data_IF_434117640702
#
_entry.id   IF_434117640702
#
_cell.length_a   1.000
_cell.length_b   1.000
_cell.length_c   1.000
_cell.angle_alpha   90.00
_cell.angle_beta   90.00
_cell.angle_gamma   90.00
#
_symmetry.space_group_name_H-M   'P 1'
#
loop_
_entity.id
_entity.type
_entity.pdbx_description
1 polymer ?
#
# COMPACT_ATOMS: atom_id res chain seq x y z
N UNK A 1 -35.29 -59.63 -37.96
CA UNK A 1 -34.96 -58.05 -38.20
C UNK A 1 -35.71 -58.31 -36.44
N UNK A 2 -34.43 -56.99 -35.65
CA UNK A 2 -34.32 -57.01 -34.66
C UNK A 2 -35.22 -56.18 -33.71
N UNK A 3 -35.81 -56.34 -32.34
CA UNK A 3 -36.72 -55.78 -31.40
C UNK A 3 -36.02 -54.36 -31.12
N UNK A 4 -36.65 -53.71 -30.20
CA UNK A 4 -36.92 -53.07 -28.42
C UNK A 4 -38.09 -52.00 -28.63
N UNK A 5 -38.84 -52.49 -28.09
CA UNK A 5 -40.02 -51.08 -27.75
C UNK A 5 -39.24 -50.28 -26.13
N UNK A 6 -39.38 -49.01 -26.28
CA UNK A 6 -39.71 -48.35 -24.69
C UNK A 6 -40.71 -47.44 -24.96
N UNK A 7 -41.78 -47.11 -23.61
CA UNK A 7 -43.08 -46.77 -23.28
C UNK A 7 -42.77 -44.90 -22.49
N UNK A 8 -43.39 -44.20 -22.95
CA UNK A 8 -43.61 -42.41 -22.59
C UNK A 8 -45.11 -42.63 -21.63
N UNK A 9 -44.85 -42.08 -20.50
CA UNK A 9 -45.99 -42.04 -19.51
C UNK A 9 -45.64 -40.76 -19.43
N UNK A 10 -47.38 -39.87 -19.81
CA UNK A 10 -47.96 -38.60 -18.93
C UNK A 10 -47.51 -38.33 -17.63
N UNK A 11 -47.28 -36.75 -16.94
CA UNK A 11 -47.73 -36.59 -15.87
C UNK A 11 -48.63 -35.07 -16.12
N UNK A 12 -49.67 -35.09 -15.12
CA UNK A 12 -50.65 -34.06 -15.18
C UNK A 12 -49.92 -32.79 -14.62
N UNK A 13 -50.72 -31.27 -15.48
CA UNK A 13 -50.33 -29.86 -14.74
C UNK A 13 -51.12 -29.47 -14.36
N UNK A 14 -51.56 -29.20 -13.13
CA UNK A 14 -52.36 -28.28 -11.92
C UNK A 14 -52.47 -26.79 -12.47
N UNK A 15 -53.43 -26.47 -12.70
CA UNK A 15 -53.49 -25.13 -12.74
C UNK A 15 -54.17 -24.38 -11.36
N UNK A 16 -54.12 -23.11 -11.29
CA UNK A 16 -54.70 -21.93 -10.51
C UNK A 16 -54.77 -20.60 -11.39
N UNK A 17 -55.47 -19.68 -10.69
CA UNK A 17 -56.26 -19.39 -11.51
C UNK A 17 -55.79 -17.51 -11.41
N UNK A 18 -56.09 -16.73 -12.21
CA UNK A 18 -56.02 -15.58 -12.60
C UNK A 18 -56.32 -14.42 -11.85
N UNK A 19 -55.90 -13.22 -11.43
CA UNK A 19 -56.55 -11.86 -11.15
C UNK A 19 -55.59 -10.46 -11.69
N UNK A 20 -56.12 -9.84 -12.77
CA UNK A 20 -55.79 -8.74 -13.01
C UNK A 20 -55.16 -7.22 -12.16
N UNK A 21 -54.12 -6.34 -12.74
CA UNK A 21 -53.39 -5.40 -13.20
C UNK A 21 -54.39 -4.18 -11.51
N UNK A 22 -53.10 -3.89 -10.81
CA UNK A 22 -53.11 -2.50 -10.54
C UNK A 22 -51.65 -1.73 -10.04
N UNK A 23 -51.37 -0.86 -11.22
CA UNK A 23 -49.88 -0.13 -10.91
C UNK A 23 -50.19 0.81 -9.48
N UNK A 24 -49.14 0.78 -8.35
CA UNK A 24 -48.66 1.92 -8.24
C UNK A 24 -47.23 1.95 -7.69
N UNK A 25 -46.44 3.03 -7.61
CA UNK A 25 -45.17 3.29 -7.59
C UNK A 25 -43.97 3.13 -5.66
N UNK A 26 -42.86 3.11 -6.72
CA UNK A 26 -41.36 3.16 -5.91
C UNK A 26 -41.66 3.87 -4.88
N UNK A 27 -40.66 3.01 -3.88
CA UNK A 27 -40.05 3.05 -3.25
C UNK A 27 -39.58 1.92 -2.29
N UNK A 28 -37.83 1.79 -2.38
CA UNK A 28 -37.34 0.58 -2.56
C UNK A 28 -36.73 0.52 -1.07
N UNK A 29 -36.85 0.23 -0.12
CA UNK A 29 -36.36 0.14 0.98
C UNK A 29 -35.63 -1.47 0.50
N UNK A 30 -34.34 -2.01 1.29
CA UNK A 30 -33.30 -3.07 1.06
C UNK A 30 -33.71 -3.55 2.81
N UNK A 31 -33.72 -4.72 2.48
CA UNK A 31 -34.16 -5.49 3.80
C UNK A 31 -32.74 -6.20 3.80
N UNK A 32 -32.41 -5.76 5.37
CA UNK A 32 -31.03 -6.60 5.71
C UNK A 32 -30.86 -7.84 6.05
N UNK A 33 -29.55 -8.25 5.44
CA UNK A 33 -29.77 -10.03 5.89
C UNK A 33 -28.29 -10.06 7.36
N UNK A 34 -28.96 -10.42 8.53
CA UNK A 34 -28.50 -10.45 9.20
C UNK A 34 -26.51 -10.64 9.46
N UNK A 35 -25.68 -9.63 9.71
CA UNK A 35 -24.33 -10.36 9.52
C UNK A 35 -23.77 -10.05 10.71
N UNK A 36 -23.29 -11.32 10.76
CA UNK A 36 -23.12 -11.82 12.72
C UNK A 36 -21.56 -10.63 12.69
N UNK A 37 -21.89 -9.92 13.77
CA UNK A 37 -20.83 -9.07 14.55
C UNK A 37 -19.61 -9.76 15.02
N UNK A 38 -18.21 -10.09 14.67
CA UNK A 38 -17.02 -9.99 15.08
C UNK A 38 -16.93 -9.03 15.49
N UNK A 39 -17.22 -9.49 17.26
CA UNK A 39 -16.90 -8.12 17.89
C UNK A 39 -15.15 -7.36 17.99
N UNK A 40 -14.80 -6.40 17.15
CA UNK A 40 -14.15 -5.47 18.06
C UNK A 40 -13.41 -6.16 19.60
N UNK A 41 -11.95 -6.27 19.56
CA UNK A 41 -11.64 -6.74 20.89
C UNK A 41 -12.12 -5.06 22.05
N UNK A 42 -12.77 -5.08 22.76
CA UNK A 42 -13.18 -4.38 23.60
C UNK A 42 -12.30 -3.29 24.07
N UNK A 43 -12.85 -2.23 23.46
CA UNK A 43 -11.65 -1.15 23.86
C UNK A 43 -11.74 0.12 23.10
N UNK A 44 -11.66 -0.49 21.23
CA UNK A 44 -11.63 0.16 20.10
C UNK A 44 -12.65 1.27 20.33
N UNK A 45 -12.85 2.55 20.32
CA UNK A 45 -13.94 3.39 19.94
C UNK A 45 -13.68 3.79 18.37
N UNK A 46 -14.94 3.99 17.45
CA UNK A 46 -14.95 4.42 16.59
C UNK A 46 -14.91 6.19 16.91
N UNK A 47 -14.09 7.10 16.68
CA UNK A 47 -13.85 8.23 16.63
C UNK A 47 -14.21 9.18 15.44
N UNK A 48 -15.72 9.75 15.86
CA UNK A 48 -15.76 10.29 14.94
C UNK A 48 -15.85 11.54 15.16
N UNK A 49 -14.37 12.28 15.41
CA UNK A 49 -14.32 13.51 15.58
C UNK A 49 -13.92 14.29 15.01
N UNK A 50 -15.02 15.17 14.31
CA UNK A 50 -15.02 16.22 13.63
C UNK A 50 -14.22 16.95 13.93
N UNK A 51 -12.68 16.76 12.62
CA UNK A 51 -11.72 17.72 12.71
C UNK A 51 -12.02 18.53 12.19
N UNK A 52 -11.06 19.53 13.39
CA UNK A 52 -11.31 20.60 13.97
C UNK A 52 -10.75 22.00 12.51
N UNK A 53 -11.23 23.25 12.31
CA UNK A 53 -10.48 23.74 11.35
C UNK A 53 -8.87 24.22 11.62
N UNK A 54 -8.31 23.77 12.56
CA UNK A 54 -7.25 24.07 12.63
C UNK A 54 -6.10 22.68 12.40
N UNK A 55 -6.53 21.39 12.43
CA UNK A 55 -6.09 20.65 12.46
C UNK A 55 -5.82 20.11 10.55
N UNK A 56 -4.44 19.72 10.23
CA UNK A 56 -4.28 19.46 8.80
C UNK A 56 -4.92 17.77 8.52
N UNK A 57 -5.81 17.75 7.75
CA UNK A 57 -6.77 17.00 6.88
C UNK A 57 -5.55 16.06 5.57
N UNK A 58 -5.10 15.26 5.90
CA UNK A 58 -4.36 14.53 5.05
C UNK A 58 -4.92 12.85 4.88
N UNK A 59 -4.28 12.13 3.85
CA UNK A 59 -4.36 10.67 3.50
C UNK A 59 -3.93 9.85 2.26
N UNK A 60 -4.25 8.85 1.55
CA UNK A 60 -4.06 7.94 0.72
C UNK A 60 -3.13 7.05 1.39
N UNK A 61 -1.64 7.01 1.03
CA UNK A 61 -1.11 5.75 1.20
C UNK A 61 -1.25 4.93 2.24
N UNK A 62 -1.13 3.75 2.20
CA UNK A 62 -1.07 3.08 2.96
C UNK A 62 0.48 2.66 3.58
N UNK A 63 1.34 2.64 2.63
CA UNK A 63 2.44 2.58 2.86
C UNK A 63 3.59 3.73 2.94
N UNK A 64 5.11 3.39 3.94
CA UNK A 64 4.56 2.64 5.13
C UNK A 64 3.87 3.59 5.93
N UNK A 65 2.64 2.90 6.54
CA UNK A 65 1.81 3.49 7.25
C UNK A 65 2.03 3.69 8.87
N UNK A 66 3.10 2.91 8.77
CA UNK A 66 3.65 3.63 10.19
C UNK A 66 4.05 4.66 10.26
N UNK A 67 5.10 5.12 9.06
CA UNK A 67 6.16 6.45 8.59
C UNK A 67 4.85 8.03 9.29
N UNK A 68 3.29 7.67 8.22
CA UNK A 68 2.56 9.01 8.64
C UNK A 68 1.64 8.13 9.87
N UNK A 69 2.45 6.94 10.61
CA UNK A 69 0.95 6.88 11.94
C UNK A 69 1.64 7.45 13.23
N UNK A 70 3.18 7.04 13.47
CA UNK A 70 4.30 7.11 14.33
C UNK A 70 4.05 5.81 15.53
N UNK A 71 4.90 4.95 15.82
CA UNK A 71 4.62 4.21 16.92
C UNK A 71 3.52 3.29 17.53
N UNK A 72 4.02 2.22 17.56
CA UNK A 72 3.07 0.88 17.75
C UNK A 72 2.33 1.13 19.49
N UNK A 73 0.53 1.56 19.39
CA UNK A 73 0.00 1.44 20.23
C UNK A 73 -1.79 2.28 19.67
N UNK A 74 -2.60 1.48 19.24
CA UNK A 74 -3.66 2.35 19.42
C UNK A 74 -4.65 3.83 18.82
N UNK A 75 -3.75 4.14 18.39
CA UNK A 75 -3.95 5.25 17.85
C UNK A 75 -4.89 5.65 16.41
N UNK A 76 -6.16 5.55 16.90
CA UNK A 76 -6.71 6.66 15.57
C UNK A 76 -6.54 8.02 15.15
N UNK A 77 -6.01 7.71 13.87
CA UNK A 77 -6.08 9.04 12.96
C UNK A 77 -6.77 9.97 14.29
N UNK A 78 -6.41 11.41 14.50
CA UNK A 78 -6.76 12.50 14.74
C UNK A 78 -6.57 12.85 16.08
N UNK A 79 -5.34 12.46 17.20
CA UNK A 79 -4.83 13.25 17.67
C UNK A 79 -3.25 13.36 18.83
N UNK A 80 -2.95 14.21 17.67
CA UNK A 80 -1.62 14.49 18.52
C UNK A 80 -1.75 16.07 19.31
N UNK A 81 -2.59 15.62 20.48
CA UNK A 81 -2.57 16.84 21.61
C UNK A 81 -1.13 17.24 22.20
N UNK A 82 -1.21 18.23 22.54
CA UNK A 82 -0.06 18.95 23.26
C UNK A 82 0.30 18.11 24.80
N UNK A 83 0.14 17.50 24.65
CA UNK A 83 0.38 16.41 25.94
C UNK A 83 0.25 14.96 25.90
N UNK A 84 0.35 14.29 24.61
CA UNK A 84 0.90 12.80 24.00
C UNK A 84 2.90 12.91 23.79
N UNK A 85 3.31 12.05 23.44
CA UNK A 85 4.77 11.74 23.18
C UNK A 85 4.73 11.92 22.04
N UNK A 86 5.27 12.97 20.99
CA UNK A 86 5.15 12.65 19.38
C UNK A 86 5.52 11.30 18.94
N UNK A 87 5.07 10.99 17.52
CA UNK A 87 5.64 9.90 17.25
C UNK A 87 6.84 9.58 17.27
N UNK A 88 7.61 8.59 17.47
CA UNK A 88 9.15 8.46 17.72
C UNK A 88 9.71 8.93 16.42
N UNK A 89 10.97 9.20 17.17
CA UNK A 89 11.43 10.84 16.13
C UNK A 89 12.06 9.59 14.86
N UNK A 90 11.65 8.46 14.66
CA UNK A 90 11.94 8.24 13.38
C UNK A 90 10.58 8.28 11.80
N UNK A 91 9.23 8.83 12.66
CA UNK A 91 7.82 8.95 12.16
C UNK A 91 8.44 10.25 11.08
N UNK A 92 7.72 10.32 9.84
CA UNK A 92 7.60 11.36 8.80
C UNK A 92 6.71 12.88 9.45
N UNK A 93 6.02 12.56 10.46
CA UNK A 93 5.46 13.78 11.38
C UNK A 93 6.15 13.73 12.86
N UNK A 94 7.52 13.43 12.77
CA UNK A 94 7.81 14.04 13.89
C UNK A 94 8.80 15.45 14.45
N UNK A 95 6.99 16.45 13.89
CA UNK A 95 7.24 17.47 14.10
C UNK A 95 5.77 18.12 14.33
N UNK A 96 5.62 18.95 15.86
CA UNK A 96 4.25 19.51 16.17
C UNK A 96 3.49 20.17 15.14
N UNK A 97 2.65 20.56 14.50
CA UNK A 97 2.29 21.68 13.56
C UNK A 97 2.33 23.33 14.85
N UNK A 98 2.20 24.04 13.95
CA UNK A 98 2.50 24.87 14.48
C UNK A 98 0.78 25.38 15.35
N UNK A 99 -0.11 24.93 14.94
CA UNK A 99 -1.71 24.98 14.99
C UNK A 99 -1.80 23.39 14.51
N UNK A 100 -2.91 23.03 15.71
CA UNK A 100 -3.51 21.79 15.62
C UNK A 100 -2.91 20.43 15.73
N UNK A 101 -3.54 19.32 14.83
CA UNK A 101 -3.56 18.04 15.03
C UNK A 101 -3.24 17.90 13.42
N UNK A 102 -2.48 16.58 13.37
CA UNK A 102 -2.30 15.87 11.62
C UNK A 102 -3.33 15.16 11.61
N UNK A 103 -4.12 14.69 10.62
CA UNK A 103 -5.03 14.11 10.63
C UNK A 103 -5.11 13.00 9.53
N UNK A 104 -4.32 11.99 9.47
CA UNK A 104 -4.07 11.28 8.00
C UNK A 104 -4.98 9.54 7.70
N UNK A 105 -5.70 10.02 6.50
CA UNK A 105 -6.49 8.50 6.64
C UNK A 105 -6.10 7.90 5.68
N UNK A 106 -5.81 6.38 6.04
CA UNK A 106 -5.07 5.44 5.31
C UNK A 106 -6.57 4.98 4.20
N UNK A 107 -6.72 5.49 3.11
CA UNK A 107 -7.72 5.18 2.33
C UNK A 107 -7.17 4.53 0.93
N UNK A 108 -5.70 4.24 0.80
CA UNK A 108 -4.99 3.84 0.05
C UNK A 108 -4.63 4.65 -0.83
N UNK A 109 -2.99 4.33 -1.88
CA UNK A 109 -2.60 5.55 -2.77
C UNK A 109 -3.81 5.89 -4.10
N UNK A 110 -4.58 4.96 -4.67
CA UNK A 110 -5.90 5.11 -5.71
C UNK A 110 -6.42 6.49 -5.33
N UNK A 111 -7.39 6.36 -3.93
CA UNK A 111 -8.33 7.08 -3.33
C UNK A 111 -7.33 8.59 -2.81
N UNK A 112 -6.11 8.70 -2.53
CA UNK A 112 -5.64 9.40 -2.18
C UNK A 112 -4.96 10.35 -3.52
N UNK A 113 -4.58 10.25 -4.54
CA UNK A 113 -4.27 10.84 -5.68
C UNK A 113 -5.81 11.10 -6.62
N UNK A 114 -6.95 10.46 -5.91
CA UNK A 114 -8.02 11.09 -7.09
C UNK A 114 -8.58 12.34 -6.11
N UNK A 115 -8.51 12.59 -5.06
CA UNK A 115 -9.16 13.29 -3.91
C UNK A 115 -8.36 14.63 -4.55
N UNK A 116 -6.81 14.45 -4.45
CA UNK A 116 -6.04 15.28 -4.56
C UNK A 116 -6.12 16.07 -5.69
N UNK A 117 -6.15 15.48 -6.92
CA UNK A 117 -6.20 15.46 -8.14
C UNK A 117 -8.21 16.42 -8.71
N UNK A 118 -8.78 15.81 -7.87
CA UNK A 118 -10.35 15.69 -7.76
C UNK A 118 -10.76 15.06 -9.14
N UNK A 119 -10.21 13.72 -9.50
CA UNK A 119 -10.52 12.91 -10.54
C UNK A 119 -11.78 12.36 -10.01
N UNK A 120 -12.05 12.17 -8.92
CA UNK A 120 -13.33 11.35 -8.73
C UNK A 120 -13.86 12.06 -7.20
N UNK A 121 -15.14 12.12 -7.08
CA UNK A 121 -15.75 12.05 -5.82
C UNK A 121 -14.99 11.80 -4.93
N UNK A 122 -15.28 12.67 -3.52
CA UNK A 122 -14.48 12.12 -2.39
C UNK A 122 -15.74 11.32 -1.78
N UNK A 123 -15.10 10.03 -1.53
CA UNK A 123 -15.87 9.30 -0.39
C UNK A 123 -15.83 10.19 1.28
N UNK A 124 -17.07 10.86 1.46
CA UNK A 124 -17.57 11.56 2.50
C UNK A 124 -17.33 10.50 4.02
N UNK A 125 -17.05 9.20 3.57
CA UNK A 125 -17.62 8.01 4.91
C UNK A 125 -16.45 8.42 5.55
N UNK A 126 -17.14 8.22 6.91
CA UNK A 126 -15.32 8.24 8.15
C UNK A 126 -14.52 7.86 8.05
N UNK A 127 -13.48 8.68 8.27
CA UNK A 127 -11.87 7.85 8.23
C UNK A 127 -11.92 6.86 9.28
N UNK A 128 -11.38 5.78 8.91
CA UNK A 128 -11.02 4.60 9.69
C UNK A 128 -9.92 4.10 10.47
N UNK A 129 -10.41 4.05 11.54
CA UNK A 129 -8.98 3.60 12.68
C UNK A 129 -8.10 2.72 11.95
N UNK A 130 -6.69 2.69 13.07
CA UNK A 130 -5.29 2.10 12.52
C UNK A 130 -6.47 0.72 12.78
N UNK A 131 -5.75 0.01 11.65
CA UNK A 131 -5.99 -1.50 11.68
C UNK A 131 -7.61 -1.79 11.18
N UNK A 132 -8.51 -0.85 10.69
CA UNK A 132 -9.36 -1.36 10.03
C UNK A 132 -9.43 -1.03 8.63
N UNK A 133 -10.03 -1.67 7.69
CA UNK A 133 -10.20 -1.99 6.30
C UNK A 133 -10.63 -0.14 5.76
N UNK A 134 -10.41 0.35 4.35
CA UNK A 134 -10.09 1.23 3.94
C UNK A 134 -11.46 2.08 4.12
N UNK A 135 -11.67 3.20 4.63
CA UNK A 135 -13.20 3.90 4.67
C UNK A 135 -12.48 5.55 4.72
N UNK A 136 -13.34 6.37 3.49
CA UNK A 136 -13.19 7.39 3.05
C UNK A 136 -12.40 8.76 4.17
N UNK A 137 -12.01 9.55 3.51
CA UNK A 137 -11.67 10.72 4.43
C UNK A 137 -12.30 11.55 5.33
N UNK A 138 -13.30 11.02 5.66
CA UNK A 138 -14.46 12.12 6.65
C UNK A 138 -14.84 13.07 6.11
N UNK A 139 -16.21 13.65 6.73
CA UNK A 139 -16.51 14.78 6.72
C UNK A 139 -15.35 15.91 6.67
N UNK A 140 -14.93 16.99 5.66
CA UNK A 140 -13.83 18.01 5.89
C UNK A 140 -14.44 19.11 4.86
N UNK A 141 -14.10 20.82 5.13
CA UNK A 141 -14.45 21.80 4.91
C UNK A 141 -13.94 22.13 3.78
N UNK A 142 -12.84 21.88 3.65
CA UNK A 142 -11.85 21.86 2.89
C UNK A 142 -11.13 20.68 1.94
N UNK A 143 -10.08 20.77 1.02
CA UNK A 143 -9.49 19.99 0.40
C UNK A 143 -8.19 19.38 1.41
N UNK A 144 -7.96 18.08 1.23
CA UNK A 144 -6.55 17.51 2.07
C UNK A 144 -5.51 18.71 1.72
N UNK A 145 -5.08 18.59 2.87
CA UNK A 145 -4.04 19.72 2.99
C UNK A 145 -2.73 19.06 2.15
N UNK A 146 -2.26 17.51 2.20
CA UNK A 146 -1.61 16.64 1.62
C UNK A 146 -2.21 15.57 1.35
N UNK A 147 -1.25 14.61 0.67
CA UNK A 147 -1.59 13.00 0.36
C UNK A 147 -0.41 12.13 0.40
N UNK A 148 0.04 11.28 1.02
CA UNK A 148 0.74 10.04 0.57
C UNK A 148 0.69 9.41 -0.52
N UNK A 149 1.42 8.81 -1.36
CA UNK A 149 1.45 7.78 -2.52
C UNK A 149 2.25 7.09 -2.66
N UNK A 150 2.30 5.58 -2.30
CA UNK A 150 3.45 4.71 -3.07
C UNK A 150 2.72 4.61 -4.21
N UNK A 151 2.66 4.86 -5.16
CA UNK A 151 2.49 5.31 -6.95
C UNK A 151 2.52 6.53 -7.16
N UNK A 152 3.32 7.14 -7.86
CA UNK A 152 3.48 8.43 -8.86
C UNK A 152 2.32 9.10 -9.07
N UNK A 153 1.77 10.33 -9.38
CA UNK A 153 1.15 10.65 -10.29
C UNK A 153 0.78 10.04 -11.83
N UNK A 154 0.33 9.58 -12.29
CA UNK A 154 0.28 9.35 -13.65
C UNK A 154 -0.76 10.57 -14.29
N UNK A 155 -0.21 10.59 -15.71
CA UNK A 155 -0.56 11.80 -17.00
C UNK A 155 -2.57 12.05 -16.64
N UNK A 156 -3.22 10.71 -16.19
CA UNK A 156 -4.45 11.42 -16.24
C UNK A 156 -4.57 11.67 -14.72
N UNK A 157 -3.80 11.37 -13.99
CA UNK A 157 -4.12 12.02 -12.35
C UNK A 157 -3.39 13.61 -12.87
N UNK A 158 -2.82 14.12 -13.31
CA UNK A 158 -1.85 15.33 -13.59
C UNK A 158 -3.05 16.29 -14.44
N UNK A 159 -3.29 15.55 -15.76
CA UNK A 159 -4.21 16.30 -16.59
C UNK A 159 -5.90 16.46 -15.58
N UNK A 160 -6.14 15.61 -14.58
CA UNK A 160 -7.49 16.02 -13.78
C UNK A 160 -6.75 17.09 -12.79
N UNK A 161 -5.73 16.81 -12.07
CA UNK A 161 -5.41 18.36 -11.23
C UNK A 161 -5.27 19.63 -12.47
N UNK A 162 -4.46 20.15 -13.43
CA UNK A 162 -4.26 20.67 -14.24
C UNK A 162 -5.88 20.82 -14.71
N UNK A 163 -7.29 20.41 -14.49
CA UNK A 163 -8.12 20.69 -15.16
C UNK A 163 -9.13 21.18 -13.93
N UNK A 164 -8.99 20.60 -13.08
CA UNK A 164 -10.08 20.55 -11.57
C UNK A 164 -9.88 21.38 -10.67
N UNK A 165 -8.13 21.60 -10.52
CA UNK A 165 -7.39 22.26 -9.40
C UNK A 165 -6.23 23.26 -9.66
N UNK A 166 -5.56 23.34 -10.75
CA UNK A 166 -4.53 24.00 -11.02
C UNK A 166 -4.78 25.54 -10.92
N UNK A 167 -6.47 26.03 -11.28
CA UNK A 167 -6.75 27.61 -11.91
C UNK A 167 -6.98 28.27 -10.12
N UNK A 168 -7.48 27.55 -9.12
CA UNK A 168 -7.48 27.59 -7.53
C UNK A 168 -6.41 27.10 -6.55
N UNK A 169 -5.49 26.11 -6.87
CA UNK A 169 -4.57 25.45 -5.95
C UNK A 169 -3.15 25.95 -6.48
N UNK A 170 -2.97 26.22 -7.59
CA UNK A 170 -1.65 26.70 -8.23
C UNK A 170 -0.86 25.03 -8.92
N UNK A 171 0.18 25.16 -8.97
CA UNK A 171 0.80 23.90 -9.25
C UNK A 171 0.52 22.51 -8.02
N UNK A 172 0.78 21.54 -8.83
CA UNK A 172 0.68 20.04 -7.79
C UNK A 172 2.57 19.69 -7.83
N UNK A 173 2.58 19.71 -6.10
CA UNK A 173 3.85 19.28 -5.71
C UNK A 173 3.63 17.59 -5.34
N UNK A 174 4.82 17.05 -6.00
CA UNK A 174 4.95 15.64 -5.98
C UNK A 174 6.47 15.51 -5.60
N UNK A 175 7.01 14.68 -4.13
CA UNK A 175 8.34 14.62 -4.17
C UNK A 175 8.30 12.77 -3.21
N UNK A 176 9.21 12.09 -3.51
CA UNK A 176 9.50 10.66 -2.71
C UNK A 176 10.56 11.67 -1.19
N UNK A 177 9.94 10.78 -0.48
CA UNK A 177 10.90 10.90 1.00
C UNK A 177 11.09 9.68 1.48
N UNK A 178 10.37 8.43 1.45
CA UNK A 178 10.80 7.18 1.72
C UNK A 178 10.84 6.18 0.85
N UNK A 179 11.52 4.78 1.07
CA UNK A 179 11.05 3.73 0.81
C UNK A 179 10.33 2.42 1.88
N UNK A 180 9.92 1.52 1.40
CA UNK A 180 9.09 0.87 2.21
C UNK A 180 9.09 -1.08 1.69
N UNK A 181 9.04 -1.67 2.20
CA UNK A 181 9.36 -3.16 1.84
C UNK A 181 8.35 -3.59 1.88
N UNK A 182 7.92 -4.34 0.45
CA UNK A 182 6.17 -5.12 0.45
C UNK A 182 6.68 -6.54 1.14
N UNK A 183 6.43 -6.93 1.86
CA UNK A 183 6.52 -8.36 2.75
C UNK A 183 5.39 -9.50 1.69
N UNK A 184 6.04 -10.56 2.12
CA UNK A 184 5.27 -11.90 1.48
C UNK A 184 4.60 -12.02 2.94
N UNK A 185 3.79 -12.11 3.17
CA UNK A 185 2.97 -12.80 4.50
C UNK A 185 1.96 -13.61 4.69
N UNK A 186 2.26 -14.48 5.61
CA UNK A 186 1.97 -15.70 6.38
C UNK A 186 1.05 -16.13 7.43
N UNK A 187 0.24 -16.75 7.85
CA UNK A 187 -0.18 -16.92 9.02
C UNK A 187 0.73 -17.69 9.67
N UNK A 188 1.35 -17.12 10.57
CA UNK A 188 3.00 -18.05 11.51
C UNK A 188 2.18 -18.94 12.35
N UNK A 189 1.19 -19.42 12.83
CA UNK A 189 0.69 -20.78 13.68
C UNK A 189 0.87 -21.94 12.91
N UNK A 190 0.71 -21.61 11.60
CA UNK A 190 0.15 -22.82 10.67
C UNK A 190 1.90 -23.49 10.39
N UNK A 191 3.04 -22.61 10.93
CA UNK A 191 4.43 -23.59 10.01
C UNK A 191 5.21 -23.36 11.55
N UNK A 192 6.25 -24.10 11.47
CA UNK A 192 7.08 -24.81 12.41
C UNK A 192 8.58 -24.19 11.67
N UNK A 193 9.02 -23.04 12.10
CA UNK A 193 10.37 -22.76 11.37
C UNK A 193 10.95 -22.51 12.70
N UNK A 194 12.53 -22.72 12.55
CA UNK A 194 13.17 -23.10 13.56
C UNK A 194 14.18 -21.76 13.31
N UNK A 195 14.81 -21.40 14.51
CA UNK A 195 16.09 -20.25 14.34
C UNK A 195 17.27 -21.68 14.59
N UNK A 196 17.96 -20.89 13.20
CA UNK A 196 19.54 -21.55 13.03
C UNK A 196 20.08 -20.24 12.65
N UNK A 197 21.35 -20.09 12.51
CA UNK A 197 22.60 -19.40 12.49
C UNK A 197 22.42 -18.93 11.32
N UNK A 198 21.85 -19.57 9.86
CA UNK A 198 21.97 -19.42 8.87
C UNK A 198 20.49 -18.19 8.88
N UNK A 199 19.29 -18.50 10.07
CA UNK A 199 18.44 -17.44 10.20
C UNK A 199 17.45 -17.98 11.38
N UNK A 200 18.39 -16.60 11.81
CA UNK A 200 18.55 -16.56 13.48
C UNK A 200 16.91 -15.55 13.91
N UNK A 201 16.02 -15.21 12.57
CA UNK A 201 14.84 -14.77 12.89
C UNK A 201 13.59 -15.94 12.91
N UNK A 202 13.78 -17.36 12.30
CA UNK A 202 13.20 -18.16 12.24
C UNK A 202 11.81 -17.40 11.40
N UNK A 203 12.44 -17.38 10.41
CA UNK A 203 11.66 -16.69 9.14
C UNK A 203 11.36 -17.70 8.07
N UNK A 204 10.27 -18.11 7.13
CA UNK A 204 10.01 -18.63 6.40
C UNK A 204 10.74 -18.13 5.30
N UNK A 205 11.49 -18.78 4.72
CA UNK A 205 12.52 -18.56 3.24
C UNK A 205 11.99 -18.95 1.79
N UNK A 206 11.87 -18.33 0.90
CA UNK A 206 11.68 -18.15 -0.44
C UNK A 206 12.27 -18.01 -1.08
N UNK A 207 12.72 -18.62 -2.13
CA UNK A 207 13.63 -18.02 -3.15
C UNK A 207 12.67 -17.13 -4.68
N UNK A 208 13.62 -16.50 -5.47
CA UNK A 208 12.83 -15.62 -6.27
C UNK A 208 11.72 -16.49 -7.11
N UNK A 209 12.13 -18.02 -7.12
CA UNK A 209 11.15 -18.79 -8.18
C UNK A 209 10.10 -19.38 -7.58
N UNK A 210 10.52 -19.36 -5.82
CA UNK A 210 9.25 -20.20 -5.37
C UNK A 210 8.09 -18.93 -4.91
N UNK A 211 8.47 -17.58 -4.25
CA UNK A 211 7.80 -16.60 -4.52
C UNK A 211 6.91 -15.99 -5.46
N UNK A 212 7.59 -16.20 -6.72
CA UNK A 212 6.92 -15.67 -8.08
C UNK A 212 6.10 -16.99 -8.61
N UNK A 213 6.05 -18.68 -7.79
CA UNK A 213 5.28 -19.30 -8.55
C UNK A 213 4.12 -19.31 -7.52
N UNK A 214 4.44 -19.26 -5.64
CA UNK A 214 3.32 -18.68 -5.50
C UNK A 214 2.46 -17.69 -5.83
N UNK A 215 2.80 -16.59 -5.90
CA UNK A 215 2.02 -16.03 -6.24
C UNK A 215 1.33 -15.21 -7.83
N UNK A 216 1.92 -16.44 -8.25
CA UNK A 216 1.19 -16.98 -10.05
C UNK A 216 0.26 -18.04 -10.08
N UNK A 217 -0.12 -18.74 -8.62
CA UNK A 217 -0.91 -19.45 -8.41
C UNK A 217 -0.23 -20.69 -8.62
N UNK A 218 1.03 -20.94 -9.05
CA UNK A 218 1.49 -22.65 -9.78
C UNK A 218 2.19 -23.50 -8.38
N UNK A 219 2.41 -22.56 -7.39
CA UNK A 219 2.74 -23.67 -5.92
C UNK A 219 1.66 -23.11 -5.53
N UNK A 220 0.69 -24.21 -5.04
CA UNK A 220 -0.42 -24.23 -3.99
C UNK A 220 -0.12 -25.29 -3.16
N UNK A 221 0.48 -25.38 -2.47
CA UNK A 221 0.61 -26.78 -0.71
C UNK A 221 2.34 -26.15 -0.31
N UNK A 222 1.87 -26.00 1.11
CA UNK A 222 3.36 -24.90 1.53
C UNK A 222 4.19 -26.26 2.04
N UNK A 223 4.06 -27.36 1.37
CA UNK A 223 4.91 -28.96 1.39
C UNK A 223 5.45 -28.89 -0.01
N UNK A 224 5.54 -27.77 -0.89
CA UNK A 224 6.01 -27.77 -1.93
C UNK A 224 7.60 -27.94 -1.74
N UNK A 225 8.31 -29.18 -2.84
CA UNK A 225 9.59 -29.33 -2.37
C UNK A 225 10.41 -28.39 -2.63
N UNK A 226 9.60 -27.26 -3.67
CA UNK A 226 10.95 -25.89 -3.48
C UNK A 226 10.68 -25.36 -2.36
N UNK A 227 9.47 -25.22 -1.75
CA UNK A 227 9.67 -24.17 -0.32
C UNK A 227 10.53 -25.13 0.91
N UNK A 228 10.46 -26.75 0.70
CA UNK A 228 11.65 -27.49 1.55
C UNK A 228 12.86 -27.30 1.75
N UNK A 229 13.21 -26.85 0.24
CA UNK A 229 14.63 -26.62 -0.23
C UNK A 229 14.78 -25.45 0.12
N UNK A 230 14.39 -24.18 -0.12
CA UNK A 230 14.84 -22.93 0.30
C UNK A 230 14.48 -22.77 2.15
N UNK A 231 14.20 -23.60 2.58
CA UNK A 231 13.85 -23.69 3.97
C UNK A 231 14.91 -24.75 4.60
N UNK A 232 15.51 -25.50 3.82
CA UNK A 232 16.44 -26.90 4.23
C UNK A 232 15.64 -27.76 5.27
N UNK A 233 14.19 -28.28 5.09
CA UNK A 233 13.52 -28.90 5.37
C UNK A 233 12.00 -28.42 5.46
N UNK A 234 11.30 -29.52 6.15
CA UNK A 234 9.65 -29.35 5.88
C UNK A 234 9.32 -27.91 7.16
N UNK A 235 8.57 -27.26 6.58
CA UNK A 235 8.19 -26.16 7.58
C UNK A 235 6.80 -26.91 8.19
N UNK A 236 6.28 -27.55 7.17
CA UNK A 236 4.52 -28.42 7.94
C UNK A 236 4.41 -29.32 8.15
N UNK A 237 6.12 -29.90 8.64
CA UNK A 237 5.77 -31.49 9.19
C UNK A 237 6.00 -32.74 8.37
N UNK A 238 6.12 -32.43 7.35
CA UNK A 238 5.40 -33.27 6.40
C UNK A 238 4.56 -33.42 5.35
N UNK A 239 3.66 -33.19 6.20
CA UNK A 239 2.17 -33.12 6.08
C UNK A 239 1.98 -31.72 4.55
N UNK A 240 0.78 -32.65 3.37
CA UNK A 240 0.40 -31.43 2.73
C UNK A 240 -0.41 -30.52 3.35
N UNK A 241 -0.14 -29.31 3.23
CA UNK A 241 -0.91 -27.96 3.62
C UNK A 241 -1.42 -26.78 2.29
N UNK A 242 -2.14 -27.36 1.57
CA UNK A 242 -2.87 -26.23 0.52
C UNK A 242 -2.73 -24.90 1.22
N UNK A 243 -2.56 -24.46 -0.11
CA UNK A 243 -2.64 -22.89 0.21
C UNK A 243 -3.84 -22.50 0.01
N UNK A 244 -4.83 -22.02 0.94
CA UNK A 244 -6.11 -21.60 1.43
C UNK A 244 -6.13 -21.04 0.00
N UNK A 245 -6.02 -19.76 0.97
CA UNK A 245 -5.98 -18.18 0.12
C UNK A 245 -4.62 -17.40 -0.14
N UNK A 246 -4.62 -16.91 -1.14
CA UNK A 246 -3.20 -16.02 -1.56
C UNK A 246 -4.44 -14.33 -1.65
N UNK A 247 -4.10 -13.65 -0.56
CA UNK A 247 -4.63 -12.49 -0.51
C UNK A 247 -4.09 -11.30 -0.80
N UNK A 248 -4.92 -10.69 -1.91
CA UNK A 248 -4.35 -9.48 -2.94
C UNK A 248 -5.48 -8.46 -2.24
N UNK A 249 -5.04 -7.42 -2.67
CA UNK A 249 -5.37 -5.73 -2.29
C UNK A 249 -6.63 -5.84 -3.82
N UNK A 250 -7.63 -5.73 -3.23
CA UNK A 250 -8.82 -5.04 -3.41
C UNK A 250 -8.98 -3.57 -4.43
N UNK A 251 -8.42 -3.12 -3.79
CA UNK A 251 -8.79 -1.52 -3.92
C UNK A 251 -7.48 -0.86 -4.36
N UNK A 252 -7.46 0.29 -5.33
CA UNK A 252 -6.13 1.11 -5.91
C UNK A 252 -5.00 1.15 -4.96
N UNK A 253 -4.02 0.25 -5.12
CA UNK A 253 -2.98 0.58 -3.72
C UNK A 253 -1.57 0.37 -4.47
N UNK A 254 -1.08 1.33 -4.12
CA UNK A 254 0.46 1.35 -4.00
C UNK A 254 1.00 -0.22 -3.89
N UNK A 255 1.01 -0.11 -2.89
CA UNK A 255 1.39 -1.86 -2.45
C UNK A 255 1.57 -2.79 -3.56
N UNK A 256 0.02 -2.65 -4.64
CA UNK A 256 -0.20 -3.98 -5.32
C UNK A 256 0.74 -3.33 -6.82
N UNK A 257 1.04 -2.00 -7.01
CA UNK A 257 1.99 -1.39 -7.86
C UNK A 257 3.47 -1.97 -7.43
N UNK A 258 4.09 -1.88 -6.38
CA UNK A 258 4.91 -2.24 -6.08
C UNK A 258 5.77 -3.69 -6.00
N UNK A 259 4.48 -4.44 -5.70
CA UNK A 259 4.99 -5.59 -5.69
C UNK A 259 4.62 -6.57 -6.90
N UNK A 260 3.72 -5.82 -7.74
CA UNK A 260 3.47 -7.05 -9.17
C UNK A 260 4.91 -5.99 -10.13
N UNK A 261 5.42 -4.77 -9.82
CA UNK A 261 6.33 -4.32 -10.63
C UNK A 261 7.66 -5.37 -10.32
N UNK A 262 7.78 -5.63 -8.84
CA UNK A 262 8.73 -6.95 -8.63
C UNK A 262 8.58 -8.16 -9.00
N UNK A 263 7.92 -8.57 -9.02
CA UNK A 263 7.47 -9.53 -9.49
C UNK A 263 7.45 -9.87 -11.69
N UNK A 264 7.36 -8.71 -11.92
CA UNK A 264 7.12 -8.67 -13.71
C UNK A 264 8.82 -8.54 -14.03
N UNK A 265 9.96 -8.04 -12.79
CA UNK A 265 11.01 -7.83 -13.34
C UNK A 265 11.91 -9.05 -13.05
N UNK A 266 11.44 -10.05 -11.50
CA UNK A 266 12.00 -10.69 -10.65
C UNK A 266 11.96 -12.45 -11.78
N UNK A 267 10.83 -12.15 -12.12
CA UNK A 267 10.10 -13.56 -12.21
C UNK A 267 10.52 -14.27 -13.28
N UNK A 268 11.26 -15.69 -12.84
CA UNK A 268 11.76 -16.16 -13.86
C UNK A 268 10.52 -16.24 -15.06
N UNK A 269 11.36 -16.40 -16.60
CA UNK A 269 10.17 -15.99 -17.79
C UNK A 269 9.21 -16.94 -17.48
N UNK A 270 8.03 -16.72 -17.99
CA UNK A 270 6.59 -17.55 -18.17
C UNK A 270 6.17 -17.59 -17.03
N UNK A 271 6.61 -17.02 -15.62
CA UNK A 271 6.17 -17.63 -14.39
C UNK A 271 5.11 -16.80 -13.85
N UNK A 272 5.42 -15.12 -13.74
CA UNK A 272 4.56 -14.10 -14.00
C UNK A 272 4.20 -13.17 -15.35
N UNK A 273 2.83 -13.62 -16.13
CA UNK A 273 2.74 -12.81 -17.59
C UNK A 273 1.68 -11.96 -17.23
N UNK A 274 1.01 -11.59 -16.48
CA UNK A 274 0.22 -10.77 -15.90
C UNK A 274 0.50 -9.30 -15.76
N UNK A 275 1.69 -8.40 -16.27
CA UNK A 275 1.82 -7.42 -15.94
C UNK A 275 2.01 -6.42 -14.84
N UNK A 276 2.12 -5.24 -14.25
CA UNK A 276 1.90 -4.05 -13.01
C UNK A 276 1.09 -3.37 -12.81
N UNK A 277 0.49 -3.09 -12.01
CA UNK A 277 -0.63 -1.89 -12.00
C UNK A 277 -1.11 -1.82 -10.30
N UNK A 278 -1.57 -0.52 -10.13
CA UNK A 278 -1.94 -0.43 -9.00
C UNK A 278 -3.82 -1.47 -8.78
N UNK A 279 -3.73 -2.07 -9.78
CA UNK A 279 -5.18 -3.13 -9.38
C UNK A 279 -4.08 -4.31 -9.60
N UNK A 280 -4.57 -5.73 -8.93
CA UNK A 280 -4.39 -6.82 -9.00
C UNK A 280 -4.79 -7.37 -10.13
N UNK A 281 -3.33 -7.57 -11.06
CA UNK A 281 -3.33 -8.42 -12.59
C UNK A 281 -3.51 -10.12 -12.42
N UNK A 282 -3.39 -10.52 -11.42
CA UNK A 282 -2.55 -12.23 -11.41
C UNK A 282 -4.03 -12.61 -10.76
N UNK A 283 -3.92 -14.47 -10.73
CA UNK A 283 -4.76 -14.78 -10.86
C UNK A 283 -6.03 -14.64 -9.90
N UNK A 284 -6.80 -15.34 -10.45
CA UNK A 284 -9.16 -14.38 -9.75
C UNK A 284 -9.54 -16.05 -10.17
N UNK A 285 -8.95 -17.08 -9.15
CA UNK A 285 -9.60 -18.29 -8.41
C UNK A 285 -9.97 -18.28 -7.66
N UNK A 286 -10.64 -19.05 -6.76
CA UNK A 286 -11.36 -19.11 -5.58
C UNK A 286 -10.19 -19.13 -4.40
N UNK A 287 -8.97 -19.64 -4.59
CA UNK A 287 -8.29 -18.98 -4.16
C UNK A 287 -7.03 -17.72 -3.50
N UNK A 288 -8.05 -16.95 -4.42
CA UNK A 288 -7.07 -15.79 -4.67
C UNK A 288 -8.42 -14.59 -4.49
N UNK A 289 -7.94 -14.15 -3.19
CA UNK A 289 -9.31 -13.32 -2.59
C UNK A 289 -8.91 -12.20 -2.17
N UNK A 290 -9.90 -10.90 -2.82
CA UNK A 290 -9.98 -9.57 -2.56
C UNK A 290 -9.96 -8.67 -0.97
N UNK A 291 -8.80 -8.21 -0.57
CA UNK A 291 -9.49 -7.40 0.50
C UNK A 291 -8.63 -5.76 0.27
N UNK A 292 -9.52 -5.25 0.97
CA UNK A 292 -9.12 -3.62 1.10
C UNK A 292 -8.11 -3.17 1.91
N UNK A 293 -7.30 -2.37 1.80
CA UNK A 293 -6.30 -2.16 2.43
C UNK A 293 -5.71 -2.98 3.15
N UNK A 294 -3.99 -2.87 3.55
CA UNK A 294 -3.10 -3.84 4.69
C UNK A 294 -3.83 -3.96 5.71
N UNK A 295 -4.86 -3.49 6.00
CA UNK A 295 -5.45 -3.87 7.55
C UNK A 295 -6.16 -4.74 7.04
N UNK A 296 -7.02 -5.29 6.03
CA UNK A 296 -8.00 -6.57 5.37
C UNK A 296 -7.43 -7.64 5.21
N UNK A 297 -6.23 -7.39 4.80
CA UNK A 297 -5.23 -8.52 4.14
C UNK A 297 -4.43 -8.93 5.24
N UNK A 298 -3.92 -8.51 6.13
CA UNK A 298 -3.43 -8.72 7.41
C UNK A 298 -4.61 -9.44 8.27
N UNK A 299 -5.72 -8.92 8.39
CA UNK A 299 -6.80 -9.55 8.91
C UNK A 299 -7.41 -11.22 8.61
N UNK A 300 -7.62 -11.11 7.56
CA UNK A 300 -7.83 -12.30 6.53
C UNK A 300 -6.75 -12.82 6.56
N UNK A 301 -5.61 -12.84 6.84
CA UNK A 301 -4.38 -13.67 6.88
C UNK A 301 -4.11 -14.14 8.07
N UNK A 302 -4.25 -13.27 9.12
CA UNK A 302 -4.75 -13.70 11.02
C UNK A 302 -5.31 -15.04 11.19
N UNK A 303 -6.73 -14.86 10.07
CA UNK A 303 -7.94 -15.69 10.30
C UNK A 303 -8.03 -17.20 9.62
N UNK A 304 -7.30 -17.21 8.40
CA UNK A 304 -7.45 -17.74 7.50
C UNK A 304 -6.17 -18.77 7.39
N UNK A 305 -6.15 -19.90 8.02
CA UNK A 305 -5.16 -21.03 8.29
C UNK A 305 -4.84 -20.95 6.95
N UNK A 306 -3.64 -21.49 6.46
CA UNK A 306 -2.67 -21.83 5.87
C UNK A 306 -2.59 -21.28 4.36
N UNK A 307 -3.06 -19.40 4.93
CA UNK A 307 -3.15 -18.59 3.77
C UNK A 307 -1.58 -17.71 4.11
N UNK A 308 -1.85 -16.97 2.72
CA UNK A 308 -0.62 -15.79 2.61
C UNK A 308 -1.25 -14.69 1.71
N UNK A 309 -0.54 -13.59 1.28
CA UNK A 309 -0.84 -12.44 0.89
C UNK A 309 0.46 -11.55 1.14
N UNK A 310 0.32 -10.58 0.12
CA UNK A 310 1.14 -9.58 0.41
C UNK A 310 1.30 -8.20 1.24
N UNK A 311 1.78 -7.43 1.65
CA UNK A 311 1.22 -6.59 3.24
C UNK A 311 2.62 -5.64 3.34
N UNK A 312 2.62 -4.56 3.65
CA UNK A 312 3.50 -3.61 3.46
C UNK A 312 4.54 -4.14 5.01
N UNK A 313 5.28 -4.26 5.19
CA UNK A 313 6.51 -4.55 6.00
C UNK A 313 6.30 -4.25 7.43
N UNK A 314 6.33 -3.04 7.59
CA UNK A 314 5.67 -1.84 8.96
C UNK A 314 4.43 -2.25 9.25
N UNK A 315 3.32 -2.40 8.67
CA UNK A 315 2.36 -3.01 9.03
C UNK A 315 2.31 -4.38 9.73
N UNK A 316 2.75 -5.32 8.74
CA UNK A 316 2.83 -6.63 9.45
C UNK A 316 3.56 -6.72 10.75
N UNK A 317 4.71 -5.91 10.95
CA UNK A 317 5.27 -5.83 12.53
C UNK A 317 4.46 -5.48 13.57
N UNK A 318 3.63 -4.54 13.08
CA UNK A 318 2.47 -4.32 14.44
C UNK A 318 1.56 -5.67 14.79
N UNK A 319 1.60 -6.65 13.97
CA UNK A 319 0.95 -7.70 13.96
C UNK A 319 1.51 -9.25 14.39
N UNK A 320 2.52 -8.87 14.90
CA UNK A 320 2.94 -10.25 15.44
C UNK A 320 2.35 -10.24 17.05
N UNK A 321 2.44 -11.23 17.42
CA UNK A 321 2.81 -13.18 16.66
C UNK A 321 1.68 -13.67 15.51
N UNK A 322 0.63 -13.27 15.02
CA UNK A 322 0.19 -13.66 14.24
C UNK A 322 0.64 -14.26 12.73
N UNK A 323 1.11 -12.89 12.54
CA UNK A 323 1.39 -12.52 11.02
C UNK A 323 3.26 -13.06 11.09
N UNK A 324 3.34 -14.08 9.99
CA UNK A 324 4.82 -14.10 9.66
C UNK A 324 5.03 -13.66 8.21
N UNK A 325 6.26 -12.97 8.47
CA UNK A 325 6.81 -11.96 7.10
C UNK A 325 8.48 -12.97 6.72
N UNK A 326 7.88 -13.34 5.31
CA UNK A 326 8.92 -14.05 4.64
C UNK A 326 10.67 -13.44 4.24
N UNK A 327 11.46 -14.35 4.38
CA UNK A 327 12.74 -13.45 4.65
C UNK A 327 12.71 -14.07 2.54
N UNK A 328 13.10 -13.24 1.94
CA UNK A 328 13.14 -13.59 0.27
C UNK A 328 14.67 -13.47 -0.58
N UNK A 329 15.00 -14.40 -1.38
CA UNK A 329 16.34 -14.00 -1.95
C UNK A 329 16.35 -12.89 -3.07
N UNK A 330 17.35 -12.23 -2.97
CA UNK A 330 17.74 -11.73 -3.67
C UNK A 330 18.42 -11.47 -4.81
N UNK A 331 18.64 -10.81 -5.92
CA UNK A 331 19.56 -11.25 -6.93
C UNK A 331 20.81 -11.96 -6.79
N UNK A 332 21.26 -11.31 -5.87
CA UNK A 332 22.65 -12.04 -5.15
C UNK A 332 22.37 -13.82 -4.76
N UNK A 333 21.35 -14.21 -4.70
CA UNK A 333 21.46 -15.17 -3.86
C UNK A 333 20.99 -15.44 -2.15
N UNK A 334 21.20 -14.22 -1.20
CA UNK A 334 20.96 -14.01 -0.19
C UNK A 334 19.39 -13.79 -0.25
N UNK A 335 19.50 -14.39 1.14
CA UNK A 335 17.73 -14.01 2.00
C UNK A 335 18.23 -12.74 2.92
N UNK A 336 17.16 -11.84 2.68
CA UNK A 336 17.14 -10.71 3.55
C UNK A 336 15.53 -10.62 3.80
N UNK A 337 15.63 -9.72 5.36
CA UNK A 337 14.40 -9.88 5.56
C UNK A 337 13.43 -8.33 5.79
N UNK A 338 12.31 -8.33 5.08
CA UNK A 338 11.44 -7.07 4.98
C UNK A 338 11.53 -6.32 6.21
N UNK A 339 12.04 -6.77 7.16
CA UNK A 339 11.84 -5.71 8.11
C UNK A 339 13.07 -4.94 9.10
N UNK A 340 14.21 -5.47 8.36
CA UNK A 340 15.60 -4.95 8.17
C UNK A 340 15.64 -3.59 7.84
N UNK A 341 16.00 -2.34 8.59
CA UNK A 341 16.02 -1.38 7.91
C UNK A 341 17.44 -0.85 7.21
N UNK A 342 18.64 -2.29 7.73
CA UNK A 342 19.66 -1.77 6.44
C UNK A 342 19.91 -2.60 5.08
N UNK A 343 19.32 -3.97 5.16
CA UNK A 343 18.76 -4.34 3.55
C UNK A 343 17.61 -3.57 2.92
N UNK A 344 17.11 -2.67 3.72
CA UNK A 344 15.68 -1.46 2.94
C UNK A 344 16.69 -0.08 2.01
N UNK A 345 17.61 -0.26 3.05
CA UNK A 345 18.98 1.07 2.73
C UNK A 345 19.71 1.08 2.19
N UNK A 346 20.37 -0.56 1.26
CA UNK A 346 20.82 -1.09 0.48
C UNK A 346 19.96 -1.26 -0.39
N UNK A 347 19.13 -1.62 -0.61
CA UNK A 347 17.92 -1.43 -1.98
C UNK A 347 17.60 -0.43 -2.25
N UNK A 348 18.12 1.17 -1.74
CA UNK A 348 17.66 2.19 -2.38
C UNK A 348 18.77 2.50 -2.54
N UNK A 349 20.23 2.72 -1.96
CA UNK A 349 21.33 3.25 -1.87
C UNK A 349 22.15 3.69 -3.24
N UNK A 350 21.68 3.44 -4.35
CA UNK A 350 21.96 3.63 -5.90
C UNK A 350 20.43 4.59 -6.27
N UNK A 351 19.82 5.20 -5.13
CA UNK A 351 18.50 5.69 -5.85
C UNK A 351 19.39 7.38 -5.47
N UNK A 352 19.26 8.03 -6.31
CA UNK A 352 20.14 9.57 -5.81
C UNK A 352 19.53 10.65 -6.73
N UNK A 353 19.45 11.75 -6.29
CA UNK A 353 19.35 12.89 -7.22
C UNK A 353 18.81 12.70 -8.85
N UNK A 354 19.99 12.14 -9.05
CA UNK A 354 20.66 11.90 -10.89
C UNK A 354 19.27 11.27 -11.28
N UNK A 355 18.75 10.17 -9.85
CA UNK A 355 17.87 9.37 -11.44
C UNK A 355 16.35 10.15 -10.66
N UNK A 356 15.86 11.45 -10.13
CA UNK A 356 15.03 12.13 -10.15
C UNK A 356 14.70 12.61 -11.60
N UNK A 357 13.36 12.31 -12.28
CA UNK A 357 12.75 12.79 -13.84
C UNK A 357 11.97 13.97 -12.79
N UNK A 358 12.49 15.35 -13.78
CA UNK A 358 11.61 16.27 -13.73
C UNK A 358 10.86 16.58 -14.89
N UNK A 359 9.64 16.96 -14.50
CA UNK A 359 8.72 17.49 -15.86
C UNK A 359 8.81 16.76 -17.20
N UNK A 360 8.98 14.96 -17.33
CA UNK A 360 7.88 14.38 -17.91
C UNK A 360 8.96 13.66 -19.32
N UNK A 361 9.26 12.83 -18.91
CA UNK A 361 9.44 11.88 -19.97
C UNK A 361 9.19 10.24 -19.56
N UNK A 362 8.43 9.58 -19.80
CA UNK A 362 8.79 7.79 -19.94
C UNK A 362 10.13 7.67 -20.11
N UNK A 363 10.87 6.99 -19.13
CA UNK A 363 11.89 6.38 -19.79
C UNK A 363 11.72 4.96 -20.65
N UNK A 364 10.85 4.51 -20.79
CA UNK A 364 10.51 3.74 -22.03
C UNK A 364 10.29 1.83 -21.20
N UNK A 365 10.75 2.20 -19.95
CA UNK A 365 10.48 0.46 -19.12
C UNK A 365 9.35 -0.40 -19.47
N UNK A 366 8.30 0.08 -19.52
CA UNK A 366 7.53 -1.00 -20.16
C UNK A 366 6.40 -1.09 -18.98
N UNK A 367 6.69 -0.37 -18.24
CA UNK A 367 6.42 -0.67 -16.24
C UNK A 367 4.82 -0.22 -16.58
N UNK A 368 3.94 0.29 -17.42
CA UNK A 368 2.71 1.45 -17.20
C UNK A 368 2.56 2.35 -17.52
N UNK A 369 3.47 3.24 -16.75
CA UNK A 369 3.79 4.56 -17.24
C UNK A 369 3.69 4.88 -18.54
N UNK A 370 2.55 4.38 -19.53
CA UNK A 370 2.26 4.14 -20.89
C UNK A 370 1.93 5.29 -21.97
N UNK A 371 2.45 6.77 -21.56
CA UNK A 371 2.20 8.09 -21.55
C UNK A 371 3.12 9.34 -21.78
N UNK A 372 4.19 9.25 -22.41
CA UNK A 372 4.86 10.86 -22.83
C UNK A 372 4.29 11.79 -22.18
N UNK A 373 4.90 12.56 -21.20
CA UNK A 373 3.88 13.71 -20.87
C UNK A 373 4.16 15.21 -21.32
N UNK A 374 5.06 14.80 -22.49
CA UNK A 374 5.10 15.80 -23.31
C UNK A 374 6.42 17.08 -22.51
N UNK A 375 7.15 17.37 -23.25
CA UNK A 375 8.11 18.41 -23.23
C UNK A 375 7.85 19.73 -22.68
N UNK A 376 6.31 19.83 -22.23
CA UNK A 376 6.06 21.12 -21.68
C UNK A 376 5.43 21.29 -20.27
N UNK A 377 6.51 21.15 -19.46
CA UNK A 377 6.07 21.20 -18.42
C UNK A 377 6.91 22.33 -17.11
N UNK A 378 6.29 23.05 -16.26
CA UNK A 378 7.01 23.98 -15.14
C UNK A 378 7.10 23.67 -13.96
N UNK A 379 6.89 22.39 -13.80
CA UNK A 379 6.53 21.78 -12.21
C UNK A 379 7.01 20.78 -11.74
N UNK A 380 6.68 20.73 -10.45
CA UNK A 380 7.43 20.40 -8.80
C UNK A 380 7.03 18.72 -9.07
N UNK A 381 6.99 18.00 -9.79
CA UNK A 381 7.17 16.90 -9.91
C UNK A 381 8.02 16.11 -9.93
N UNK A 382 8.57 15.37 -8.94
CA UNK A 382 9.96 14.41 -8.70
C UNK A 382 9.39 13.23 -8.96
N UNK A 383 9.80 12.32 -9.83
CA UNK A 383 9.40 11.06 -10.29
C UNK A 383 10.61 10.32 -10.14
N UNK A 384 10.63 9.18 -9.47
CA UNK A 384 11.37 8.02 -9.57
C UNK A 384 10.58 6.81 -10.23
N UNK A 385 12.02 6.55 -11.32
CA UNK A 385 11.78 4.91 -11.94
C UNK A 385 11.05 3.69 -11.42
N UNK A 386 10.22 3.19 -11.29
CA UNK A 386 9.60 1.65 -10.14
C UNK A 386 11.08 0.94 -10.91
N UNK A 387 12.09 1.20 -12.00
CA UNK A 387 12.54 0.08 -12.54
C UNK A 387 13.88 0.12 -10.92
N UNK A 388 14.07 1.13 -10.52
CA UNK A 388 15.03 1.27 -9.86
C UNK A 388 14.99 0.59 -8.05
N UNK A 389 14.02 -0.09 -8.40
CA UNK A 389 13.19 -0.84 -7.03
C UNK A 389 13.23 -2.18 -7.42
N UNK A 390 12.55 -2.31 -8.98
CA UNK A 390 12.09 -3.49 -9.15
C UNK A 390 12.65 -4.60 -9.56
N UNK A 391 14.23 -4.50 -9.26
CA UNK A 391 15.28 -5.52 -8.55
C UNK A 391 16.68 -4.82 -7.99
N UNK A 392 16.50 -4.66 -6.86
CA UNK A 392 17.66 -4.12 -6.16
C UNK A 392 19.14 -4.76 -6.29
N UNK A 393 19.92 -4.81 -6.60
CA UNK A 393 21.07 -5.51 -7.17
C UNK A 393 22.28 -5.94 -6.00
N UNK A 394 22.19 -4.51 -4.32
CA UNK A 394 23.10 -4.59 -3.46
C UNK A 394 22.59 -6.32 -2.76
N UNK A 395 23.68 -7.00 -2.69
CA UNK A 395 24.03 -8.07 -1.65
C UNK A 395 23.16 -8.60 -1.05
N UNK A 396 22.72 -8.05 0.23
CA UNK A 396 22.14 -7.92 1.35
C UNK A 396 20.70 -6.77 1.23
N UNK A 397 20.63 -6.67 0.08
CA UNK A 397 18.98 -6.01 -0.43
C UNK A 397 17.97 -6.88 0.05
N UNK A 398 16.50 -6.54 0.53
CA UNK A 398 15.49 -7.23 0.23
C UNK A 398 14.95 -6.23 -1.08
N UNK A 399 14.36 -7.85 -1.97
CA UNK A 399 14.39 -7.43 -3.43
C UNK A 399 12.95 -6.49 -3.25
N UNK A 400 11.78 -6.67 -2.61
CA UNK A 400 10.58 -6.04 -2.73
C UNK A 400 10.36 -4.77 -2.41
N UNK A 401 10.94 -3.42 -2.99
CA UNK A 401 10.75 -2.25 -2.40
C UNK A 401 10.16 -0.89 -3.36
N UNK A 402 9.92 -0.32 -2.35
CA UNK A 402 9.29 0.98 -3.71
C UNK A 402 9.54 2.29 -2.48
N UNK A 403 9.27 3.50 -3.28
CA UNK A 403 9.25 4.83 -2.90
C UNK A 403 7.75 4.88 -2.42
N UNK A 404 7.60 6.15 -1.56
CA UNK A 404 6.14 7.28 -1.25
C UNK A 404 6.64 7.81 -1.27
N UNK A 405 5.23 9.05 -1.78
CA UNK A 405 5.59 10.21 -2.65
C UNK A 405 4.55 11.03 -1.59
N UNK A 406 5.21 11.91 -1.26
CA UNK A 406 4.27 13.63 -0.67
C UNK A 406 3.99 14.62 -1.38
N UNK A 407 2.50 14.42 -1.47
CA UNK A 407 1.75 15.54 -2.68
C UNK A 407 1.23 16.42 -2.32
N UNK A 408 1.09 17.71 -2.20
CA UNK A 408 0.58 19.09 -1.82
C UNK A 408 -0.04 19.92 -2.78
N UNK A 409 -0.32 21.23 -2.37
CA UNK A 409 -0.42 22.32 -3.57
C UNK A 409 -0.12 23.24 -3.25
N UNK A 410 0.35 24.23 -4.01
CA UNK A 410 1.53 25.70 -3.85
C UNK A 410 0.32 26.70 -3.52
N UNK A 411 -0.68 27.19 -3.79
CA UNK A 411 -1.82 28.05 -3.40
C UNK A 411 -2.93 27.73 -3.30
N UNK A 412 -3.53 28.50 -1.72
CA UNK A 412 -5.01 28.64 -0.97
C UNK A 412 -4.91 27.14 -0.37
N UNK A 413 -3.45 26.63 0.24
CA UNK A 413 -3.68 25.61 1.12
C UNK A 413 -4.24 26.60 2.39
N UNK A 414 -4.79 25.84 3.11
CA UNK A 414 -5.35 26.23 4.03
C UNK A 414 -4.71 26.46 5.35
N UNK A 415 -3.65 25.49 5.39
CA UNK A 415 -2.56 25.27 6.30
C UNK A 415 -1.03 25.50 5.72
N UNK A 416 -0.88 26.44 5.07
CA UNK A 416 0.50 26.33 4.36
C UNK A 416 1.68 26.51 4.98
N UNK A 417 1.70 27.31 5.88
CA UNK A 417 2.63 27.10 6.81
C UNK A 417 3.10 26.01 7.33
N UNK A 418 2.41 25.24 8.36
CA UNK A 418 2.20 23.67 8.45
C UNK A 418 2.76 23.20 7.65
N UNK A 419 2.78 23.02 6.22
CA UNK A 419 2.84 22.06 5.36
C UNK A 419 3.82 21.75 4.97
N UNK A 420 4.67 23.66 4.47
CA UNK A 420 5.95 23.98 4.45
C UNK A 420 7.18 23.79 5.62
N UNK A 421 6.87 23.46 7.13
CA UNK A 421 7.17 23.57 7.87
C UNK A 421 7.65 21.87 7.87
N UNK A 422 6.34 20.92 7.46
CA UNK A 422 6.56 19.69 7.43
C UNK A 422 7.25 19.31 6.35
N UNK A 423 7.73 19.63 5.18
CA UNK A 423 8.01 19.65 4.33
C UNK A 423 9.52 19.89 4.46
N UNK A 424 9.86 20.81 5.11
CA UNK A 424 11.09 21.49 6.00
C UNK A 424 11.86 20.13 6.78
N UNK A 425 10.94 19.52 7.54
CA UNK A 425 10.88 18.43 8.48
C UNK A 425 11.37 17.18 7.56
N UNK A 426 10.57 16.47 6.53
CA UNK A 426 10.83 15.52 5.86
C UNK A 426 12.26 15.72 5.24
N UNK A 427 12.20 16.73 4.46
CA UNK A 427 13.51 17.35 3.79
C UNK A 427 14.60 17.09 4.88
N UNK A 428 14.98 17.51 5.91
CA UNK A 428 16.09 17.64 6.80
C UNK A 428 16.72 19.42 6.36
N UNK A 429 15.69 20.37 6.15
CA UNK A 429 16.07 21.27 5.99
C UNK A 429 15.32 22.33 7.38
N UNK A 430 14.83 21.78 7.67
CA UNK A 430 14.40 22.74 9.21
C UNK A 430 16.11 22.49 10.01
N UNK A 431 15.57 23.15 11.48
CA UNK A 431 16.57 23.61 12.66
C UNK A 431 16.89 22.06 13.41
N UNK A 432 15.94 21.49 12.74
CA UNK A 432 15.86 19.61 13.41
C UNK A 432 16.77 19.38 12.52
N UNK A 433 17.55 18.13 12.74
CA UNK A 433 17.93 17.26 11.45
C UNK A 433 16.98 16.10 11.22
N UNK A 434 16.75 16.08 10.32
CA UNK A 434 15.88 14.62 9.56
C UNK A 434 15.61 13.72 9.90
N UNK A 435 14.89 12.78 10.43
CA UNK A 435 14.46 11.69 11.34
C UNK A 435 15.48 10.48 10.62
N UNK A 436 16.41 10.10 11.16
CA UNK A 436 17.06 8.77 10.53
C UNK A 436 16.38 7.62 11.45
N UNK A 437 16.94 6.35 10.87
CA UNK A 437 16.60 5.10 11.47
C UNK A 437 17.89 5.14 12.13
N UNK A 438 17.87 4.04 12.79
CA UNK A 438 18.99 3.56 13.97
C UNK A 438 19.32 2.62 13.16
N UNK A 439 21.00 2.48 12.86
CA UNK A 439 21.67 1.27 12.72
C UNK A 439 20.90 -0.07 13.21
N UNK A 440 20.48 -1.30 12.27
CA UNK A 440 19.80 -2.81 12.43
C UNK A 440 18.40 -2.33 13.62
N UNK A 441 17.73 -1.20 12.92
CA UNK A 441 16.00 -0.85 13.24
C UNK A 441 15.48 -1.60 12.26
N UNK A 442 14.39 -2.39 12.97
CA UNK A 442 13.42 -3.13 12.51
C UNK A 442 11.66 -2.38 12.43
N UNK A 443 11.44 -2.29 11.42
CA UNK A 443 10.74 -0.98 10.58
C UNK A 443 10.18 -1.37 9.24
N UNK A 444 10.64 -1.70 8.56
CA UNK A 444 9.83 -1.90 7.20
C UNK A 444 10.15 -0.85 6.16
N UNK A 445 10.39 0.05 6.75
CA UNK A 445 10.93 1.07 5.37
C UNK A 445 11.96 1.50 6.02
N UNK A 446 12.65 2.97 4.81
CA UNK A 446 13.42 3.52 4.96
C UNK A 446 13.63 4.66 4.51
N UNK A 447 14.51 5.95 4.78
CA UNK A 447 15.06 7.17 3.92
C UNK A 447 15.64 6.91 3.28
N UNK A 448 14.77 7.94 2.06
CA UNK A 448 15.86 8.16 0.66
C UNK A 448 16.93 8.76 1.21
N UNK A 449 17.91 8.59 0.19
CA UNK A 449 19.30 9.24 -0.06
C UNK A 449 18.79 11.35 0.05
N UNK A 450 19.50 11.90 1.17
CA UNK A 450 18.96 12.94 0.89
C UNK A 450 19.60 14.35 0.13
N UNK A 451 20.37 13.26 -0.71
CA UNK A 451 20.76 14.06 -2.01
C UNK A 451 18.94 14.32 -2.63
N UNK A 452 18.10 13.18 -2.78
CA UNK A 452 16.94 13.61 -3.50
C UNK A 452 16.19 14.54 -3.02
N UNK A 453 16.02 14.67 -1.47
CA UNK A 453 15.42 15.72 -0.75
C UNK A 453 15.98 17.11 -0.49
N UNK A 454 17.70 17.25 -1.00
CA UNK A 454 18.39 18.27 -1.07
C UNK A 454 17.92 18.71 -2.66
N UNK A 455 17.46 17.95 -3.65
CA UNK A 455 17.01 18.49 -5.06
C UNK A 455 16.12 18.98 -5.09
N UNK A 456 14.66 18.38 -4.53
CA UNK A 456 13.78 18.73 -3.84
C UNK A 456 13.94 20.34 -3.44
N UNK A 457 14.67 20.55 -2.25
CA UNK A 457 14.64 22.09 -1.61
C UNK A 457 15.38 22.63 -2.19
N UNK A 458 16.58 22.71 -2.58
CA UNK A 458 17.39 23.64 -3.64
C UNK A 458 16.66 24.19 -4.88
N UNK A 459 16.00 23.11 -5.36
CA UNK A 459 15.42 23.57 -6.77
C UNK A 459 14.15 24.89 -6.44
N UNK A 460 13.57 24.60 -5.43
CA UNK A 460 12.79 25.40 -4.38
C UNK A 460 13.29 26.88 -4.03
N UNK A 461 14.52 26.62 -3.89
CA UNK A 461 15.10 27.44 -3.34
C UNK A 461 15.96 29.17 -4.77
N UNK A 462 16.63 28.35 -5.72
CA UNK A 462 17.10 28.62 -6.62
C UNK A 462 16.66 28.75 -8.33
N UNK A 463 15.49 28.36 -8.75
CA UNK A 463 15.07 28.77 -9.69
C UNK A 463 13.88 28.19 -9.97
N UNK A 464 12.79 28.12 -9.27
CA UNK A 464 11.46 27.62 -9.48
C UNK A 464 10.68 27.99 -8.43
N UNK A 465 9.61 28.98 -8.04
CA UNK A 465 9.45 29.08 -7.02
C UNK A 465 7.94 28.00 -6.80
N UNK A 466 8.00 27.10 -6.46
CA UNK A 466 6.98 25.92 -6.42
C UNK A 466 6.05 25.98 -4.85
N UNK A 467 6.90 26.42 -3.65
CA UNK A 467 6.50 26.92 -2.11
C UNK A 467 6.15 27.94 -2.39
N UNK A 468 5.92 29.22 -2.84
CA UNK A 468 6.09 30.59 -2.79
C UNK A 468 5.17 30.86 -3.62
N UNK A 469 4.18 31.26 -3.39
CA UNK A 469 3.28 32.55 -4.02
C UNK A 469 2.18 33.06 -3.17
#
# INVERSE_FOLDING_TARGET
>A
MKRFQQTTRLLAVVALPAVLFAACSHGSGSSAVPGGSVNAPSGQTRHTKEVSAADLHAGGATFPGIAYMGGAGNQPVGLYTAAQTLPSASSLFGVAPTTGNIYYCLTGSGAGRNEFTGATSISTSACAAAGTTTTGFGSHSSLLDFVGSDAALTPSNYTAYASNRKSTQGEPMEFPVIAGAVSFAYRKADFTIAATPSNPLAQMKLSTATFCKIAAGQITDWNDAAIQTDNGGSITGGVSKPISNFFFRSDGSGTSLIFQTALAAQCPSGTWTFGAGTTWKGPTTSEFVGKSGNPGIASAIAATTNSTGYIEAAYGLSLTPHLGQAQLMNSSGNYASPTDATALAHAVNNVTSSNITFGGADNGDGTGFGESLGTSRTECVFYLSPALFSNPSASDAYPIVGPSYFDFYTTNNVHTADVEELVKFVTGHDSTARPTLGTGATTGYTYLDSSITDAVWNQQNGLNPCITS
#
